data_IF_508309409513
#
_entry.id   IF_508309409513
#
_cell.length_a   1.000
_cell.length_b   1.000
_cell.length_c   1.000
_cell.angle_alpha   90.00
_cell.angle_beta   90.00
_cell.angle_gamma   90.00
#
_symmetry.space_group_name_H-M   'P 1'
#
loop_
_entity.id
_entity.type
_entity.pdbx_description
1 polymer ?
#
# COMPACT_ATOMS: atom_id res chain seq x y z
N UNK A 1 -20.01 22.70 27.86
CA UNK A 1 -19.64 21.72 27.16
C UNK A 1 -18.81 22.32 25.53
N UNK A 2 -17.51 22.54 25.47
CA UNK A 2 -17.24 23.22 24.28
C UNK A 2 -16.19 21.90 24.18
N UNK A 3 -16.34 20.73 23.24
CA UNK A 3 -15.40 19.27 22.45
C UNK A 3 -14.77 20.15 22.13
N UNK A 4 -12.82 19.94 22.58
CA UNK A 4 -12.07 20.29 21.54
C UNK A 4 -12.23 18.76 20.80
N UNK A 5 -12.36 18.83 19.26
CA UNK A 5 -11.60 17.95 18.14
C UNK A 5 -9.91 18.49 17.87
N UNK A 6 -9.28 17.99 18.60
CA UNK A 6 -8.12 17.94 18.16
C UNK A 6 -8.29 17.34 16.50
N UNK A 7 -7.93 17.82 15.60
CA UNK A 7 -8.25 17.07 14.44
C UNK A 7 -7.12 16.57 13.65
N UNK A 8 -7.20 15.44 14.31
CA UNK A 8 -6.11 14.36 13.82
C UNK A 8 -6.44 13.52 12.63
N UNK A 9 -7.91 13.92 12.04
CA UNK A 9 -7.79 13.59 10.51
C UNK A 9 -7.25 14.73 9.33
N UNK A 10 -7.13 15.95 9.63
CA UNK A 10 -6.46 17.01 8.52
C UNK A 10 -4.99 17.28 8.98
N UNK A 11 -4.65 16.46 9.85
CA UNK A 11 -3.18 17.31 10.18
C UNK A 11 -2.19 16.00 11.02
N UNK A 12 -1.99 14.58 10.29
CA UNK A 12 -1.38 13.58 10.56
C UNK A 12 0.27 13.98 10.22
N UNK A 13 0.74 14.37 11.21
CA UNK A 13 1.91 14.64 10.72
C UNK A 13 3.37 13.99 10.16
N UNK A 14 3.23 12.34 9.95
CA UNK A 14 4.27 11.95 9.78
C UNK A 14 3.97 10.89 8.63
N UNK A 15 4.05 11.18 7.48
CA UNK A 15 4.73 9.88 5.87
C UNK A 15 6.33 10.38 5.71
N UNK A 16 7.01 11.06 6.94
CA UNK A 16 8.12 11.50 6.22
C UNK A 16 9.24 10.75 6.47
N UNK A 17 9.36 10.09 5.09
CA UNK A 17 10.96 9.11 5.09
C UNK A 17 10.90 8.23 3.85
N UNK A 18 9.98 7.14 3.91
CA UNK A 18 9.90 6.13 2.47
C UNK A 18 8.43 5.26 2.36
N UNK A 19 8.17 4.75 1.43
CA UNK A 19 6.92 4.42 1.19
C UNK A 19 7.35 2.95 1.79
N UNK A 20 8.48 2.63 1.95
CA UNK A 20 8.34 1.49 2.40
C UNK A 20 8.58 1.18 3.94
N UNK A 21 8.74 2.13 4.71
CA UNK A 21 8.16 1.85 6.62
C UNK A 21 6.83 2.06 6.75
N UNK A 22 5.82 2.39 5.71
CA UNK A 22 4.67 2.70 5.76
C UNK A 22 4.18 1.25 5.53
N UNK A 23 4.43 0.33 3.87
CA UNK A 23 4.01 -0.46 3.45
C UNK A 23 4.63 -1.89 4.49
N UNK A 24 6.16 -1.71 4.87
CA UNK A 24 6.35 -2.65 5.89
C UNK A 24 5.37 -2.55 7.14
N UNK A 25 4.90 -1.72 7.58
CA UNK A 25 4.41 -1.45 8.94
C UNK A 25 2.64 -1.84 8.57
N UNK A 26 2.04 -2.12 7.63
CA UNK A 26 0.97 -2.77 6.99
C UNK A 26 1.39 -4.21 6.93
N UNK A 27 2.36 -4.52 6.43
CA UNK A 27 2.68 -5.65 6.21
C UNK A 27 2.43 -6.70 7.45
N UNK A 28 3.28 -6.05 8.82
CA UNK A 28 3.32 -6.35 9.72
C UNK A 28 2.32 -6.64 10.53
N UNK A 29 1.38 -6.12 9.93
CA UNK A 29 -0.23 -6.03 10.68
C UNK A 29 -0.97 -6.37 10.14
N UNK A 30 -0.96 -6.64 9.03
CA UNK A 30 -1.86 -7.82 8.28
C UNK A 30 -1.24 -9.56 8.50
N UNK A 31 -2.29 -10.21 8.32
CA UNK A 31 -2.11 -11.40 7.51
C UNK A 31 -1.65 -11.51 6.29
N UNK A 32 -0.85 -12.59 5.88
CA UNK A 32 0.18 -12.88 4.29
C UNK A 32 -1.11 -12.52 3.41
N UNK A 33 -2.21 -13.38 3.52
CA UNK A 33 -3.47 -13.20 2.73
C UNK A 33 -3.89 -11.62 2.50
N UNK A 34 -4.50 -11.21 3.80
CA UNK A 34 -4.63 -9.77 3.52
C UNK A 34 -3.36 -9.26 3.51
N UNK A 35 -2.53 -8.59 3.34
CA UNK A 35 -1.79 -8.09 2.65
C UNK A 35 -1.50 -8.37 1.23
N UNK A 36 -1.69 -9.37 0.28
CA UNK A 36 -1.80 -10.13 -0.97
C UNK A 36 -2.76 -9.31 -1.71
N UNK A 37 -4.14 -9.32 -0.38
CA UNK A 37 -4.90 -8.54 -0.85
C UNK A 37 -5.03 -7.16 -0.86
N UNK A 38 -4.58 -6.77 0.10
CA UNK A 38 -4.05 -4.88 -0.49
C UNK A 38 -3.34 -4.40 -1.72
N UNK A 39 -2.09 -5.92 -1.81
CA UNK A 39 -1.54 -5.38 -3.08
C UNK A 39 -2.51 -5.53 -4.21
N UNK A 40 -3.10 -6.73 -3.89
CA UNK A 40 -3.97 -6.64 -5.37
C UNK A 40 -4.92 -5.44 -5.97
N UNK A 41 -5.48 -4.93 -4.69
CA UNK A 41 -6.05 -3.70 -4.66
C UNK A 41 -5.82 -2.16 -5.24
N UNK A 42 -4.59 -2.24 -4.75
CA UNK A 42 -3.39 -1.20 -5.11
C UNK A 42 -3.26 -1.58 -7.26
N UNK A 43 -2.95 -2.34 -7.09
CA UNK A 43 -2.81 -3.07 -8.70
C UNK A 43 -3.97 -2.16 -9.66
N UNK A 44 -5.00 -3.29 -9.15
CA UNK A 44 -6.57 -2.45 -9.92
C UNK A 44 -6.99 -1.42 -9.64
N UNK A 45 -6.33 -0.76 -8.84
CA UNK A 45 -6.58 1.00 -8.67
C UNK A 45 -6.05 1.74 -9.57
N UNK A 46 -4.46 1.34 -9.26
CA UNK A 46 -3.28 2.46 -10.60
C UNK A 46 -3.63 1.81 -12.07
N UNK A 47 -4.18 0.65 -12.42
CA UNK A 47 -4.28 0.23 -13.55
C UNK A 47 -5.84 0.72 -14.19
N UNK A 48 -6.51 1.11 -13.31
CA UNK A 48 -8.05 1.77 -13.80
C UNK A 48 -7.52 2.95 -14.29
N UNK A 49 -6.66 3.59 -13.30
CA UNK A 49 -6.32 5.30 -13.40
C UNK A 49 -5.85 5.82 -14.61
N UNK A 50 -4.72 4.80 -14.65
CA UNK A 50 -3.35 5.58 -15.69
C UNK A 50 -3.99 5.88 -16.77
N UNK A 51 -4.85 6.07 -17.41
CA UNK A 51 -5.54 6.41 -18.49
C UNK A 51 -5.84 8.16 -18.76
N UNK A 52 -6.18 8.75 -16.86
CA UNK A 52 -7.35 9.38 -16.56
C UNK A 52 -6.54 9.94 -15.56
N UNK A 53 -5.35 9.60 -14.83
CA UNK A 53 -4.72 10.82 -14.21
C UNK A 53 -3.45 10.82 -14.65
N UNK A 54 -2.73 10.01 -13.82
CA UNK A 54 -1.05 10.27 -14.26
C UNK A 54 -0.29 9.27 -14.98
N UNK A 55 -0.95 8.52 -16.01
CA UNK A 55 -0.38 7.53 -17.05
C UNK A 55 0.72 6.36 -16.34
N UNK A 56 2.09 6.67 -17.25
CA UNK A 56 2.93 5.57 -17.07
C UNK A 56 3.30 5.82 -15.45
N UNK A 57 3.13 6.74 -14.47
CA UNK A 57 3.54 6.76 -13.33
C UNK A 57 2.35 5.63 -12.27
N UNK A 58 1.24 5.43 -12.58
CA UNK A 58 0.17 4.67 -12.20
C UNK A 58 0.61 3.28 -12.46
N UNK A 59 0.99 3.15 -13.65
CA UNK A 59 1.28 1.68 -14.19
C UNK A 59 3.00 1.20 -13.40
N UNK A 60 3.90 2.01 -13.09
CA UNK A 60 4.77 1.86 -12.59
C UNK A 60 4.34 1.55 -11.48
N UNK A 61 3.57 2.34 -10.20
CA UNK A 61 3.18 2.10 -9.19
C UNK A 61 2.25 0.49 -9.33
N UNK A 62 1.89 0.35 -9.94
CA UNK A 62 1.00 -1.09 -10.09
C UNK A 62 1.64 -1.96 -9.84
N UNK A 63 3.12 -1.97 -10.96
CA UNK A 63 4.36 -3.02 -11.13
C UNK A 63 4.88 -2.88 -9.62
N UNK A 64 5.32 -1.71 -8.93
CA UNK A 64 5.66 -2.13 -7.55
C UNK A 64 4.91 -3.32 -6.14
N UNK A 65 3.13 -2.58 -6.44
CA UNK A 65 2.86 -3.59 -5.69
C UNK A 65 2.27 -5.02 -5.97
N UNK A 66 2.59 -5.23 -7.08
CA UNK A 66 2.30 -6.37 -8.10
C UNK A 66 3.73 -7.35 -7.61
N UNK A 67 4.95 -6.66 -7.78
CA UNK A 67 6.12 -7.16 -6.95
C UNK A 67 6.33 -7.62 -5.48
N UNK A 68 5.66 -6.98 -4.70
CA UNK A 68 5.54 -7.18 -3.37
C UNK A 68 4.57 -8.64 -2.98
N UNK A 69 3.33 -8.28 -4.04
CA UNK A 69 2.53 -9.64 -3.71
C UNK A 69 3.29 -11.03 -4.54
N UNK A 70 4.17 -10.54 -5.22
CA UNK A 70 4.91 -11.92 -5.86
C UNK A 70 6.08 -12.11 -4.82
N UNK A 71 6.99 -11.21 -3.89
CA UNK A 71 7.92 -11.86 -3.16
C UNK A 71 7.41 -12.40 -2.26
N UNK A 72 5.72 -12.29 -1.48
CA UNK A 72 5.35 -12.63 -0.35
C UNK A 72 5.16 -14.06 -0.87
N UNK A 73 4.27 -14.28 -1.95
CA UNK A 73 3.98 -15.99 -2.64
C UNK A 73 5.24 -16.59 -2.64
N UNK A 74 6.58 -15.76 -3.48
CA UNK A 74 7.97 -16.79 -3.18
C UNK A 74 8.56 -17.22 -1.78
N UNK A 75 8.58 -16.22 -0.89
CA UNK A 75 8.70 -16.27 0.67
C UNK A 75 8.10 -18.04 1.05
N UNK A 76 6.98 -18.29 0.70
CA UNK A 76 6.33 -19.12 1.14
C UNK A 76 6.82 -20.50 0.61
N UNK A 77 6.93 -20.36 -0.45
CA UNK A 77 7.57 -21.83 -1.32
C UNK A 77 8.97 -21.81 -0.70
N UNK A 78 9.87 -21.49 -0.51
CA UNK A 78 11.15 -21.79 0.29
C UNK A 78 11.03 -22.53 1.50
N UNK A 79 9.73 -22.03 2.27
CA UNK A 79 9.95 -22.74 3.48
C UNK A 79 8.57 -24.52 3.85
N UNK A 80 8.31 -24.33 2.53
CA UNK A 80 7.58 -25.90 2.17
C UNK A 80 8.54 -26.65 1.42
#
# INVERSE_FOLDING_TARGET
MNINFEDTVNHPSYYTAGQIEVIDYIRDNLTQEKYIGYCIGNVLKYVSRYERKNGVEDLEKAVVYLNWAINVLKEEKVDE
#
